data_IF_134374960749
#
_entry.id   IF_134374960749
#
_cell.length_a   1.000
_cell.length_b   1.000
_cell.length_c   1.000
_cell.angle_alpha   90.00
_cell.angle_beta   90.00
_cell.angle_gamma   90.00
#
_symmetry.space_group_name_H-M   'P 1'
#
loop_
_entity.id
_entity.type
_entity.pdbx_description
1 polymer ?
#
# COMPACT_ATOMS: atom_id res chain seq x y z
N UNK A 1 -11.39 -26.80 13.34
CA UNK A 1 -10.51 -25.36 13.69
C UNK A 1 -9.89 -26.04 15.26
N UNK A 2 -9.15 -25.76 15.80
CA UNK A 2 -8.74 -25.94 17.49
C UNK A 2 -8.55 -24.14 18.35
N UNK A 3 -8.86 -24.23 19.12
CA UNK A 3 -8.92 -23.05 19.94
C UNK A 3 -8.05 -23.42 21.04
N UNK A 4 -7.74 -22.79 21.81
CA UNK A 4 -6.71 -22.53 22.96
C UNK A 4 -6.67 -21.22 23.92
N UNK A 5 -6.68 -21.78 25.03
CA UNK A 5 -6.85 -20.54 26.27
C UNK A 5 -5.59 -20.95 26.78
N UNK A 6 -5.25 -19.23 27.57
CA UNK A 6 -3.85 -19.43 28.50
C UNK A 6 -2.27 -19.89 27.84
N UNK A 7 -2.40 -19.24 26.48
CA UNK A 7 -1.07 -19.56 25.98
C UNK A 7 0.14 -18.56 26.41
N UNK A 8 0.92 -19.27 27.89
CA UNK A 8 2.17 -19.12 28.54
C UNK A 8 2.95 -18.30 27.20
N UNK A 9 3.50 -18.53 26.27
CA UNK A 9 4.29 -18.35 25.17
C UNK A 9 3.71 -17.38 24.07
N UNK A 10 2.74 -15.88 24.70
CA UNK A 10 2.36 -15.30 23.50
C UNK A 10 3.58 -15.08 22.64
N UNK A 11 4.37 -15.08 21.34
CA UNK A 11 4.61 -14.42 20.50
C UNK A 11 4.72 -12.88 20.47
N UNK A 12 5.73 -12.25 20.77
CA UNK A 12 5.63 -10.73 20.82
C UNK A 12 4.90 -10.02 19.64
N UNK A 13 4.24 -9.59 19.31
CA UNK A 13 3.78 -8.68 18.47
C UNK A 13 4.41 -8.06 18.06
N UNK A 14 5.33 -8.45 16.99
CA UNK A 14 6.29 -7.28 16.36
C UNK A 14 5.40 -5.67 16.30
N UNK A 15 4.90 -5.08 16.71
CA UNK A 15 4.04 -3.75 16.86
C UNK A 15 5.13 -2.88 16.25
N UNK A 16 5.24 -2.63 15.36
CA UNK A 16 6.23 -1.44 14.73
C UNK A 16 7.48 -1.14 14.49
N UNK A 17 7.84 -0.53 14.01
CA UNK A 17 9.80 -0.56 13.49
C UNK A 17 10.33 -0.29 12.12
N UNK A 18 10.47 -1.28 11.80
CA UNK A 18 11.22 -0.88 10.07
C UNK A 18 10.05 -1.30 9.04
N UNK A 19 10.27 0.12 8.88
CA UNK A 19 9.12 0.98 7.47
C UNK A 19 9.36 -0.31 6.69
N UNK A 20 8.63 -0.87 5.80
CA UNK A 20 8.71 -2.19 4.51
C UNK A 20 9.13 -1.42 3.75
N UNK A 21 10.11 -2.09 2.88
CA UNK A 21 10.95 -1.24 2.09
C UNK A 21 10.35 -0.57 0.94
N UNK A 22 8.70 -0.89 0.40
CA UNK A 22 8.12 -0.42 -0.48
C UNK A 22 7.55 1.13 0.56
N UNK A 23 7.42 1.55 1.49
CA UNK A 23 7.03 2.06 2.04
C UNK A 23 8.35 3.25 1.94
N UNK A 24 9.81 2.85 1.96
CA UNK A 24 11.14 3.85 1.98
C UNK A 24 10.35 4.25 0.30
N UNK A 25 10.50 3.46 -0.58
CA UNK A 25 10.30 3.30 -2.33
C UNK A 25 9.49 4.36 -2.36
N UNK A 26 8.44 4.14 -1.62
CA UNK A 26 7.26 5.36 -1.77
C UNK A 26 7.74 6.12 -1.99
N UNK A 27 8.20 6.59 -0.35
CA UNK A 27 8.66 8.15 0.13
C UNK A 27 9.74 8.48 -1.50
N UNK A 28 10.52 7.79 -1.48
CA UNK A 28 11.52 8.36 -2.69
C UNK A 28 11.12 8.36 -3.78
N UNK A 29 9.55 7.37 -4.51
CA UNK A 29 9.17 7.93 -5.01
C UNK A 29 8.24 9.36 -5.64
N UNK A 30 7.90 9.91 -4.25
CA UNK A 30 7.10 10.98 -4.02
C UNK A 30 7.77 12.12 -3.87
N UNK A 31 9.18 12.05 -3.82
CA UNK A 31 10.24 12.90 -3.83
C UNK A 31 10.99 13.23 -5.69
N UNK A 32 11.06 12.18 -5.95
CA UNK A 32 11.07 11.90 -7.17
C UNK A 32 10.10 12.92 -8.68
N UNK A 33 10.57 13.18 -9.70
CA UNK A 33 9.94 13.92 -10.71
C UNK A 33 9.04 12.80 -11.52
N UNK A 34 9.34 11.68 -11.08
CA UNK A 34 8.75 10.67 -11.99
C UNK A 34 6.97 10.28 -11.33
N UNK A 35 5.82 9.43 -12.32
CA UNK A 35 4.50 9.68 -12.47
C UNK A 35 4.02 8.77 -11.98
N UNK A 36 4.29 7.44 -12.14
CA UNK A 36 4.08 5.99 -11.57
C UNK A 36 5.27 5.33 -10.92
N UNK A 37 5.13 4.75 -10.62
CA UNK A 37 5.98 3.79 -9.69
C UNK A 37 5.63 2.21 -9.36
N UNK A 38 6.26 0.99 -10.37
CA UNK A 38 5.57 -0.29 -10.25
C UNK A 38 6.42 -1.04 -9.16
N UNK A 39 5.61 -2.09 -8.54
CA UNK A 39 6.50 -2.84 -7.68
C UNK A 39 5.98 -4.26 -8.32
N UNK A 40 6.94 -4.97 -8.62
CA UNK A 40 6.75 -6.56 -9.17
C UNK A 40 7.24 -7.90 -7.92
N UNK A 41 6.51 -8.75 -8.03
CA UNK A 41 7.02 -9.82 -6.91
C UNK A 41 6.71 -10.78 -7.55
N UNK A 42 7.46 -11.79 -6.49
CA UNK A 42 7.60 -13.52 -7.42
C UNK A 42 6.30 -13.92 -7.17
N UNK A 43 5.25 -13.92 -5.68
CA UNK A 43 4.88 -14.12 -5.36
C UNK A 43 3.37 -13.12 -4.98
N UNK A 44 2.19 -13.40 -5.39
CA UNK A 44 0.86 -12.79 -4.88
C UNK A 44 0.56 -12.28 -3.73
N UNK A 45 0.93 -13.20 -2.43
CA UNK A 45 0.89 -13.23 -1.64
C UNK A 45 1.90 -12.27 -0.77
N UNK A 46 2.64 -11.81 -1.62
CA UNK A 46 4.12 -10.82 -0.75
C UNK A 46 3.27 -9.42 -1.39
N UNK A 47 3.27 -9.66 -2.71
CA UNK A 47 2.25 -7.98 -3.49
C UNK A 47 1.03 -7.83 -2.76
N UNK A 48 -0.07 -9.07 -2.25
CA UNK A 48 -0.58 -8.11 -1.10
C UNK A 48 -0.71 -7.47 0.12
N UNK A 49 0.26 -8.02 0.75
CA UNK A 49 1.43 -7.38 1.84
C UNK A 49 1.64 -6.10 1.89
N UNK A 50 2.60 -5.96 0.33
CA UNK A 50 2.98 -4.42 0.20
C UNK A 50 1.91 -3.60 -0.47
N UNK A 51 1.10 -3.90 -0.70
CA UNK A 51 0.04 -2.98 -1.28
C UNK A 51 -0.63 -2.68 -0.30
N UNK A 52 -1.56 -3.46 0.87
CA UNK A 52 -2.16 -3.09 1.78
C UNK A 52 -1.00 -2.40 2.54
N UNK A 53 0.33 -2.46 3.10
CA UNK A 53 1.21 -1.93 3.82
C UNK A 53 1.46 -0.35 3.38
N UNK A 54 1.18 -0.33 1.96
CA UNK A 54 0.94 0.78 1.14
C UNK A 54 -0.43 1.70 1.51
N UNK A 55 -1.43 1.11 1.50
CA UNK A 55 -2.55 1.40 1.98
C UNK A 55 -2.42 1.85 2.83
N UNK A 56 -2.54 1.13 4.07
CA UNK A 56 -2.21 1.35 5.31
C UNK A 56 -1.27 3.02 5.73
N UNK A 57 -0.41 3.14 5.39
CA UNK A 57 0.81 4.16 5.35
C UNK A 57 -0.43 5.18 4.67
N UNK A 58 -0.87 5.13 3.40
CA UNK A 58 -1.65 6.21 2.77
C UNK A 58 -2.80 6.69 3.88
N UNK A 59 -3.47 5.61 4.50
CA UNK A 59 -4.81 5.64 5.56
C UNK A 59 -4.68 6.95 6.71
N UNK A 60 -3.34 6.74 7.18
CA UNK A 60 -2.39 6.66 8.50
C UNK A 60 -1.75 8.50 8.43
N UNK A 61 -1.12 8.50 7.39
CA UNK A 61 -1.02 10.10 6.46
C UNK A 61 -1.66 11.13 5.66
N UNK A 62 -2.90 10.76 5.99
CA UNK A 62 -3.80 11.09 5.21
C UNK A 62 -3.66 12.23 3.62
N UNK A 63 -2.47 10.62 2.89
CA UNK A 63 -2.22 10.76 1.82
C UNK A 63 -3.29 11.25 0.67
N UNK A 64 -4.53 10.70 0.57
CA UNK A 64 -5.29 10.56 -0.28
C UNK A 64 -5.66 10.93 -1.31
N UNK A 65 -4.86 12.38 -1.31
CA UNK A 65 -5.01 13.78 -2.61
C UNK A 65 -3.81 13.50 -3.57
N UNK A 66 -2.79 12.29 -3.24
CA UNK A 66 -1.67 13.12 -3.30
C UNK A 66 -1.06 11.55 -4.39
N UNK A 67 -1.37 10.24 -4.18
CA UNK A 67 -1.28 9.41 -4.89
C UNK A 67 -2.16 8.37 -4.49
N UNK A 68 -2.47 7.65 -5.77
CA UNK A 68 -3.23 6.11 -5.72
C UNK A 68 -2.57 5.28 -6.17
N UNK A 69 -3.10 4.03 -5.49
CA UNK A 69 -2.45 2.71 -5.42
C UNK A 69 -3.59 1.60 -5.91
N UNK A 70 -2.94 0.69 -7.05
CA UNK A 70 -3.94 -0.46 -7.85
C UNK A 70 -3.33 -1.33 -7.96
N UNK A 71 -3.68 -2.47 -8.01
CA UNK A 71 -2.76 -3.78 -7.72
C UNK A 71 -3.54 -4.49 -9.45
N UNK A 72 -2.77 -5.41 -9.94
CA UNK A 72 -3.00 -6.33 -11.30
C UNK A 72 -1.88 -7.26 -11.21
N UNK A 73 -2.63 -8.56 -10.79
CA UNK A 73 -1.96 -9.68 -10.51
C UNK A 73 -0.62 -9.27 -9.03
N UNK A 74 0.54 -9.84 -9.38
CA UNK A 74 1.66 -9.64 -8.72
C UNK A 74 2.76 -8.77 -8.89
N UNK A 75 1.52 -7.47 -9.68
CA UNK A 75 2.42 -5.90 -9.28
C UNK A 75 1.27 -5.20 -8.83
N UNK A 76 1.39 -4.26 -8.33
CA UNK A 76 1.25 -2.87 -8.00
C UNK A 76 1.85 -1.70 -8.04
N UNK A 77 0.78 -0.60 -8.33
CA UNK A 77 1.24 0.39 -9.26
C UNK A 77 0.81 2.05 -8.57
N UNK A 78 1.95 2.70 -8.08
CA UNK A 78 1.64 3.93 -7.15
C UNK A 78 1.66 5.00 -8.39
N UNK A 79 0.41 5.70 -8.34
CA UNK A 79 0.87 6.76 -9.14
C UNK A 79 0.39 8.21 -8.52
N UNK A 80 0.96 9.17 -8.84
CA UNK A 80 1.06 10.18 -7.89
C UNK A 80 -0.55 11.26 -8.80
N UNK A 81 -1.36 11.28 -7.97
CA UNK A 81 -2.53 12.34 -8.36
C UNK A 81 -1.89 13.76 -8.06
N UNK A 82 -2.27 14.11 -9.52
CA UNK A 82 -2.14 15.62 -9.36
C UNK A 82 -3.28 15.94 -8.77
N UNK A 83 -3.17 17.16 -8.13
CA UNK A 83 -4.56 17.91 -7.55
C UNK A 83 -5.51 18.68 -9.11
N UNK A 84 -6.81 17.66 -8.83
CA UNK A 84 -7.53 17.68 -9.23
C UNK A 84 -8.51 18.36 -8.58
N UNK A 85 -8.30 19.96 -9.13
CA UNK A 85 -9.37 20.63 -9.04
C UNK A 85 -10.77 19.62 -9.17
N UNK A 86 -11.80 19.50 -7.94
CA UNK A 86 -13.34 18.78 -8.26
C UNK A 86 -13.95 19.10 -9.16
N UNK A 87 -13.47 18.19 -9.74
CA UNK A 87 -15.20 17.29 -10.83
C UNK A 87 -15.15 15.88 -10.65
N UNK A 88 -16.43 15.69 -10.72
CA UNK A 88 -16.96 14.29 -10.57
C UNK A 88 -16.69 13.80 -11.97
N UNK A 89 -16.28 12.50 -12.35
CA UNK A 89 -17.60 11.50 -13.18
C UNK A 89 -17.15 9.91 -12.23
N UNK A 90 -18.70 9.46 -12.01
CA UNK A 90 -18.85 8.59 -12.13
C UNK A 90 -18.98 8.10 -13.34
N UNK A 91 -19.35 7.18 -13.75
CA UNK A 91 -19.80 6.45 -15.18
C UNK A 91 -18.56 6.46 -16.14
N UNK A 92 -18.21 5.11 -16.81
CA UNK A 92 -19.51 3.91 -16.66
C UNK A 92 -18.28 2.72 -17.49
N UNK A 93 -19.16 1.11 -17.79
CA UNK A 93 -18.98 0.24 -18.20
C UNK A 93 -17.65 -0.87 -18.06
N UNK A 94 -17.63 -1.72 -18.29
CA UNK A 94 -18.53 -3.05 -18.68
C UNK A 94 -19.08 -3.88 -18.08
#
# INVERSE_FOLDING_TARGET
MKIKYDVQNVPECRHGGQQSEEILSVIAFLASKHKNICFEYDNEKECTRGCESIRGYRRRNKLQDIFSVSRRGNCFYVVKLKKKNTEHNKEVAE
#
